data_IF_949361326511
#
_entry.id   IF_949361326511
#
_cell.length_a   1.000
_cell.length_b   1.000
_cell.length_c   1.000
_cell.angle_alpha   90.00
_cell.angle_beta   90.00
_cell.angle_gamma   90.00
#
_symmetry.space_group_name_H-M   'P 1'
#
loop_
_entity.id
_entity.type
_entity.pdbx_description
1 polymer ?
#
# COMPACT_ATOMS: atom_id res chain seq x y z
N UNK A 1 -1.79 -24.47 13.20
CA UNK A 1 -2.10 -24.78 11.72
C UNK A 1 -3.56 -23.96 10.80
N UNK A 2 -3.27 -23.28 10.39
CA UNK A 2 -4.60 -23.12 9.46
C UNK A 2 -4.25 -23.32 7.91
N UNK A 3 -3.80 -24.90 7.51
CA UNK A 3 -3.75 -24.62 6.08
C UNK A 3 -4.84 -25.29 5.18
N UNK A 4 -5.19 -26.43 5.49
CA UNK A 4 -6.07 -26.79 4.74
C UNK A 4 -7.65 -26.29 3.94
N UNK A 5 -8.24 -25.59 4.81
CA UNK A 5 -9.80 -25.21 4.65
C UNK A 5 -9.36 -23.99 4.17
N UNK A 6 -8.33 -23.01 4.54
CA UNK A 6 -7.74 -21.54 3.66
C UNK A 6 -7.28 -21.75 2.52
N UNK A 7 -6.49 -22.53 2.15
CA UNK A 7 -6.27 -22.99 1.19
C UNK A 7 -7.49 -23.22 -0.38
N UNK A 8 -7.98 -24.45 0.80
CA UNK A 8 -9.37 -24.79 -0.07
C UNK A 8 -10.19 -23.78 -0.73
N UNK A 9 -10.83 -22.97 0.33
CA UNK A 9 -11.35 -22.26 0.11
C UNK A 9 -10.71 -20.78 -1.20
N UNK A 10 -9.75 -20.25 -0.78
CA UNK A 10 -8.62 -19.49 -2.20
C UNK A 10 -9.04 -20.02 -3.61
N UNK A 11 -8.84 -21.43 -3.55
CA UNK A 11 -8.42 -22.22 -4.54
C UNK A 11 -9.71 -22.20 -5.49
N UNK A 12 -11.08 -22.80 -4.08
CA UNK A 12 -12.29 -22.95 -5.01
C UNK A 12 -12.70 -21.98 -6.02
N UNK A 13 -12.39 -20.34 -5.01
CA UNK A 13 -12.89 -19.19 -5.69
C UNK A 13 -12.36 -18.92 -6.84
N UNK A 14 -11.22 -18.94 -6.70
CA UNK A 14 -10.03 -18.90 -7.85
C UNK A 14 -10.40 -19.92 -9.14
N UNK A 15 -10.89 -20.94 -9.65
CA UNK A 15 -11.48 -22.00 -9.76
C UNK A 15 -12.82 -21.48 -10.20
N UNK A 16 -13.81 -21.12 -9.36
CA UNK A 16 -14.94 -21.08 -10.19
C UNK A 16 -14.83 -19.17 -11.09
N UNK A 17 -13.77 -18.53 -10.32
CA UNK A 17 -13.51 -17.46 -11.10
C UNK A 17 -13.33 -17.47 -12.34
N UNK A 18 -11.84 -18.41 -13.06
CA UNK A 18 -11.61 -18.73 -13.77
C UNK A 18 -12.65 -20.05 -14.93
N UNK A 19 -13.08 -20.61 -14.17
CA UNK A 19 -13.97 -21.53 -14.75
C UNK A 19 -15.09 -21.60 -14.72
N UNK A 20 -16.26 -20.64 -14.48
CA UNK A 20 -17.57 -20.48 -14.10
C UNK A 20 -18.38 -22.10 -14.59
N UNK A 21 -18.33 -21.91 -15.69
CA UNK A 21 -19.56 -22.96 -16.14
C UNK A 21 -18.71 -24.81 -15.89
N UNK A 22 -17.46 -24.91 -15.49
CA UNK A 22 -17.01 -26.02 -14.82
C UNK A 22 -17.83 -26.42 -13.46
N UNK A 23 -18.71 -25.82 -12.69
CA UNK A 23 -19.41 -25.72 -11.78
C UNK A 23 -20.93 -26.24 -12.06
N UNK A 24 -21.47 -26.05 -13.66
CA UNK A 24 -22.41 -26.33 -13.94
C UNK A 24 -23.16 -27.78 -13.67
N UNK A 25 -24.21 -27.97 -12.92
CA UNK A 25 -24.50 -29.79 -13.27
C UNK A 25 -25.57 -29.15 -14.11
N UNK A 26 -24.84 -30.25 -15.47
CA UNK A 26 -25.61 -30.56 -16.69
C UNK A 26 -26.77 -31.91 -16.56
N UNK A 27 -26.48 -32.56 -15.61
CA UNK A 27 -27.22 -33.68 -15.20
C UNK A 27 -28.63 -33.48 -14.61
N UNK A 28 -28.22 -32.19 -13.91
CA UNK A 28 -29.66 -31.40 -12.64
C UNK A 28 -30.24 -30.77 -13.53
N UNK A 29 -29.76 -29.80 -14.69
CA UNK A 29 -30.26 -28.62 -15.74
C UNK A 29 -31.20 -30.00 -16.28
N UNK A 30 -30.55 -31.34 -17.47
CA UNK A 30 -31.63 -31.57 -17.86
C UNK A 30 -32.89 -32.77 -17.52
N UNK A 31 -32.46 -32.43 -15.91
CA UNK A 31 -33.77 -33.30 -14.90
C UNK A 31 -34.74 -32.01 -14.75
N UNK A 32 -34.23 -31.06 -14.45
CA UNK A 32 -34.96 -29.58 -14.56
C UNK A 32 -35.88 -29.33 -15.67
N UNK A 33 -35.27 -29.48 -16.43
CA UNK A 33 -35.72 -29.18 -18.08
C UNK A 33 -36.91 -30.29 -18.26
N UNK A 34 -37.00 -31.12 -18.06
CA UNK A 34 -37.89 -32.13 -18.01
C UNK A 34 -39.11 -31.82 -17.67
N UNK A 35 -38.76 -31.82 -16.16
CA UNK A 35 -39.69 -31.54 -14.88
C UNK A 35 -40.67 -30.26 -15.51
N UNK A 36 -39.78 -29.23 -16.11
CA UNK A 36 -40.52 -27.66 -16.49
C UNK A 36 -41.34 -28.53 -17.45
N UNK A 37 -41.26 -29.15 -18.40
CA UNK A 37 -42.07 -30.06 -19.50
C UNK A 37 -43.22 -30.68 -19.15
N UNK A 38 -42.88 -31.51 -18.56
CA UNK A 38 -44.16 -32.19 -17.64
C UNK A 38 -45.10 -31.54 -16.79
N UNK A 39 -44.68 -30.32 -16.42
CA UNK A 39 -45.40 -29.40 -14.79
C UNK A 39 -46.28 -28.26 -15.84
N UNK A 40 -47.67 -28.81 -14.79
CA UNK A 40 -48.53 -27.94 -15.69
C UNK A 40 -49.27 -26.96 -14.75
N UNK A 41 -48.24 -26.62 -13.68
CA UNK A 41 -48.44 -26.13 -12.22
C UNK A 41 -47.73 -24.47 -12.60
N UNK A 42 -48.32 -22.90 -13.05
CA UNK A 42 -47.55 -21.89 -13.34
C UNK A 42 -46.93 -21.61 -12.15
N UNK A 43 -46.70 -21.92 -10.90
CA UNK A 43 -46.02 -21.47 -10.02
C UNK A 43 -44.87 -22.43 -9.81
N UNK A 44 -45.17 -23.65 -9.90
CA UNK A 44 -43.87 -24.56 -9.75
C UNK A 44 -42.93 -24.89 -11.47
N UNK A 45 -43.59 -24.44 -12.15
CA UNK A 45 -42.91 -23.82 -13.83
C UNK A 45 -41.99 -22.64 -13.07
N UNK A 46 -42.78 -21.86 -12.43
CA UNK A 46 -41.51 -20.34 -12.05
C UNK A 46 -40.75 -20.99 -11.05
N UNK A 47 -40.83 -21.63 -10.18
CA UNK A 47 -39.95 -21.85 -9.49
C UNK A 47 -38.92 -23.20 -10.32
N UNK A 48 -39.41 -24.05 -10.22
CA UNK A 48 -38.27 -24.91 -11.81
C UNK A 48 -37.18 -23.71 -12.48
N UNK A 49 -38.16 -23.01 -13.11
CA UNK A 49 -37.17 -21.82 -14.20
C UNK A 49 -36.45 -21.18 -13.71
N UNK A 50 -36.55 -20.15 -12.03
CA UNK A 50 -35.21 -19.82 -11.35
C UNK A 50 -34.39 -20.92 -10.94
N UNK A 51 -34.58 -22.28 -10.29
CA UNK A 51 -33.08 -23.20 -10.80
C UNK A 51 -32.17 -23.18 -11.29
N UNK A 52 -33.49 -23.19 -13.11
CA UNK A 52 -32.25 -23.57 -13.92
C UNK A 52 -31.75 -22.57 -14.34
N UNK A 53 -31.99 -20.79 -14.02
CA UNK A 53 -31.24 -19.63 -14.20
C UNK A 53 -29.93 -20.13 -12.86
N UNK A 54 -30.30 -20.69 -11.79
CA UNK A 54 -29.63 -20.50 -10.60
C UNK A 54 -28.21 -21.35 -11.15
N UNK A 55 -28.54 -22.62 -11.98
CA UNK A 55 -27.78 -23.82 -12.37
C UNK A 55 -26.85 -23.35 -13.54
N UNK A 56 -27.59 -23.09 -14.88
CA UNK A 56 -27.01 -21.77 -15.97
C UNK A 56 -26.25 -21.42 -15.51
N UNK A 57 -26.39 -20.25 -14.84
CA UNK A 57 -25.41 -19.22 -14.33
C UNK A 57 -25.09 -19.67 -12.62
N UNK A 58 -24.40 -20.50 -12.74
CA UNK A 58 -23.28 -21.04 -11.08
C UNK A 58 -23.03 -19.45 -10.52
N UNK A 59 -23.55 -18.98 -9.84
CA UNK A 59 -23.13 -17.65 -9.15
C UNK A 59 -21.19 -18.12 -7.98
N UNK A 60 -20.80 -17.00 -8.66
CA UNK A 60 -19.45 -16.97 -7.66
C UNK A 60 -19.62 -17.07 -6.30
N UNK A 61 -20.61 -16.41 -5.49
CA UNK A 61 -21.06 -15.70 -4.62
C UNK A 61 -20.96 -16.91 -3.29
N UNK A 62 -21.58 -18.63 -3.55
CA UNK A 62 -21.01 -19.25 -2.45
C UNK A 62 -19.64 -19.79 -2.45
N UNK A 63 -18.91 -19.24 -3.18
CA UNK A 63 -17.67 -19.76 -2.80
C UNK A 63 -16.62 -17.98 -1.77
N UNK A 64 -17.89 -16.94 -2.77
CA UNK A 64 -16.75 -15.35 -1.90
C UNK A 64 -16.86 -15.52 -1.17
N UNK A 65 -17.70 -16.22 -0.25
CA UNK A 65 -18.27 -15.92 1.39
C UNK A 65 -16.33 -16.54 2.47
N UNK A 66 -16.43 -17.43 1.59
CA UNK A 66 -15.22 -18.48 2.41
C UNK A 66 -13.64 -17.89 1.84
N UNK A 67 -13.47 -17.30 0.51
CA UNK A 67 -12.56 -16.60 0.21
C UNK A 67 -12.21 -15.20 0.98
N UNK A 68 -13.53 -14.69 1.25
CA UNK A 68 -13.43 -13.30 2.17
C UNK A 68 -13.12 -13.51 3.40
N UNK A 69 -13.31 -14.92 3.79
CA UNK A 69 -12.91 -14.89 5.26
C UNK A 69 -11.20 -15.45 5.49
N UNK A 70 -10.74 -16.08 4.60
CA UNK A 70 -9.47 -16.65 4.49
C UNK A 70 -8.33 -16.06 3.41
N UNK A 71 -9.16 -15.71 2.97
CA UNK A 71 -8.11 -15.00 1.84
C UNK A 71 -6.97 -14.25 2.66
N UNK A 72 -7.38 -13.04 3.63
CA UNK A 72 -5.77 -12.49 3.75
C UNK A 72 -5.12 -13.01 4.38
N UNK A 73 -5.46 -14.17 5.64
CA UNK A 73 -4.57 -14.91 6.09
C UNK A 73 -3.59 -15.60 5.81
N UNK A 74 -4.39 -16.04 4.47
CA UNK A 74 -3.16 -17.14 3.82
C UNK A 74 -2.52 -16.30 2.83
N UNK A 75 -3.12 -14.99 2.38
CA UNK A 75 -1.89 -14.44 1.71
C UNK A 75 -0.98 -13.79 2.55
N UNK A 76 -1.06 -13.38 3.58
CA UNK A 76 0.18 -12.90 4.82
C UNK A 76 0.81 -13.86 4.75
N UNK A 77 0.75 -15.32 5.28
CA UNK A 77 1.08 -16.65 5.56
C UNK A 77 2.33 -16.80 4.26
N UNK A 78 1.83 -16.91 2.99
CA UNK A 78 2.67 -17.34 1.62
C UNK A 78 3.37 -15.79 1.08
N UNK A 79 2.87 -14.74 1.33
CA UNK A 79 3.66 -13.20 1.08
C UNK A 79 2.86 -13.20 -0.01
N UNK A 80 1.61 -13.17 -0.24
CA UNK A 80 1.22 -13.30 -1.76
C UNK A 80 0.73 -11.51 -1.73
N UNK A 81 0.95 -10.75 -3.14
CA UNK A 81 0.56 -9.57 -2.85
C UNK A 81 -0.76 -9.39 -3.75
N UNK A 82 -1.66 -7.96 -3.06
CA UNK A 82 -2.47 -7.90 -3.60
C UNK A 82 -2.84 -7.58 -5.20
N UNK A 83 -1.65 -7.05 -6.29
CA UNK A 83 -1.76 -7.37 -7.50
C UNK A 83 -1.67 -9.03 -7.85
N UNK A 84 -1.26 -9.56 -7.21
CA UNK A 84 -1.53 -11.24 -8.22
C UNK A 84 -2.88 -11.34 -8.08
N UNK A 85 -3.73 -11.45 -7.27
CA UNK A 85 -4.92 -11.60 -7.06
C UNK A 85 -6.09 -10.81 -8.09
N UNK A 86 -5.51 -9.44 -8.28
CA UNK A 86 -5.80 -8.41 -9.23
C UNK A 86 -5.70 -9.20 -11.11
N UNK A 87 -4.27 -9.79 -10.50
CA UNK A 87 -3.73 -10.22 -12.11
C UNK A 87 -4.40 -11.66 -12.46
N UNK A 88 -5.16 -12.25 -11.40
CA UNK A 88 -5.85 -13.60 -11.59
C UNK A 88 -6.80 -13.47 -12.08
N UNK A 89 -7.85 -11.85 -12.14
CA UNK A 89 -8.86 -11.61 -12.09
C UNK A 89 -9.78 -11.13 -11.12
N UNK A 90 -9.68 -11.41 -10.02
CA UNK A 90 -10.07 -10.83 -8.47
C UNK A 90 -10.60 -9.56 -8.37
N UNK A 91 -11.99 -9.37 -8.41
CA UNK A 91 -12.45 -7.90 -8.72
C UNK A 91 -11.88 -6.91 -7.09
N UNK A 92 -11.68 -5.89 -7.65
CA UNK A 92 -11.14 -4.95 -6.20
C UNK A 92 -12.09 -4.84 -4.78
N UNK A 93 -13.37 -5.20 -4.91
CA UNK A 93 -14.01 -4.95 -4.01
C UNK A 93 -14.45 -5.84 -3.42
N UNK A 94 -14.00 -7.66 -4.03
CA UNK A 94 -14.16 -8.42 -3.22
C UNK A 94 -12.91 -8.22 -2.31
N UNK A 95 -11.67 -8.21 -2.85
CA UNK A 95 -10.53 -7.86 -2.11
C UNK A 95 -11.10 -6.78 -0.95
N UNK A 96 -11.05 -5.67 -0.99
CA UNK A 96 -11.41 -5.00 -0.10
C UNK A 96 -12.52 -5.78 0.63
N UNK A 97 -13.36 -6.04 0.76
CA UNK A 97 -14.02 -7.32 1.66
C UNK A 97 -13.41 -8.05 2.23
N UNK A 98 -12.45 -8.20 1.69
CA UNK A 98 -11.60 -9.37 1.66
C UNK A 98 -10.44 -8.92 3.14
N UNK A 99 -10.38 -7.82 3.32
CA UNK A 99 -9.40 -7.03 4.01
C UNK A 99 -8.45 -6.60 3.65
N UNK A 100 -8.05 -6.96 1.56
CA UNK A 100 -7.03 -6.35 1.13
C UNK A 100 -6.88 -4.85 0.82
N UNK A 101 -5.61 -4.08 0.94
CA UNK A 101 -5.71 -2.77 0.99
C UNK A 101 -5.43 -2.22 -1.07
N UNK A 102 -6.48 -2.48 -1.35
CA UNK A 102 -6.94 -1.81 -3.23
C UNK A 102 -7.41 -0.95 -3.50
N UNK A 103 -5.73 -0.36 -3.83
CA UNK A 103 -6.22 1.69 -3.87
C UNK A 103 -5.13 2.34 -3.01
N UNK A 104 -4.62 2.98 -3.52
CA UNK A 104 -3.62 4.09 -2.18
C UNK A 104 -4.15 4.77 -1.24
N UNK A 105 -4.61 4.04 -0.34
CA UNK A 105 -4.50 4.82 1.32
C UNK A 105 -3.04 4.34 2.01
N UNK A 106 -1.77 5.18 1.61
CA UNK A 106 -0.78 4.85 2.67
C UNK A 106 -0.99 5.63 3.72
N UNK A 107 -1.43 4.62 5.14
CA UNK A 107 -1.74 4.83 6.11
C UNK A 107 -2.86 4.03 7.13
N UNK A 108 -1.81 2.83 7.37
CA UNK A 108 -1.68 2.49 9.00
C UNK A 108 -1.57 0.76 9.19
N UNK A 109 -0.20 0.38 8.77
CA UNK A 109 -0.14 -0.72 9.05
C UNK A 109 1.22 -0.81 10.87
N UNK A 110 0.76 -1.72 11.63
CA UNK A 110 1.58 -1.57 12.93
C UNK A 110 3.00 -1.73 12.49
N UNK A 111 3.71 -1.19 13.48
CA UNK A 111 5.33 -0.77 13.46
C UNK A 111 6.38 -2.38 13.36
N UNK A 112 6.22 -2.60 12.11
CA UNK A 112 7.46 -3.56 11.65
C UNK A 112 8.67 -2.87 12.21
N UNK A 113 9.39 -3.03 12.78
CA UNK A 113 10.91 -2.59 13.02
C UNK A 113 11.93 -3.04 11.64
N UNK A 114 11.78 -2.77 10.90
CA UNK A 114 13.36 -2.64 9.67
C UNK A 114 13.97 -1.88 10.17
N UNK A 115 15.07 -2.86 10.79
CA UNK A 115 16.32 -1.89 10.75
C UNK A 115 16.92 -1.71 9.59
N UNK A 116 16.80 -0.20 8.97
CA UNK A 116 17.42 0.19 7.89
C UNK A 116 18.87 0.58 8.28
N UNK A 117 19.42 -0.06 7.90
CA UNK A 117 20.81 0.12 7.89
C UNK A 117 21.56 1.81 7.68
N UNK A 118 21.50 2.58 8.99
CA UNK A 118 21.69 4.35 9.08
C UNK A 118 23.14 4.22 7.51
N UNK A 119 22.05 5.17 6.64
CA UNK A 119 23.09 6.07 6.31
C UNK A 119 23.06 7.33 7.10
N UNK A 120 24.23 7.77 7.63
CA UNK A 120 24.75 8.51 9.15
C UNK A 120 23.66 10.18 8.28
N UNK A 121 22.41 9.64 8.99
CA UNK A 121 21.79 11.12 9.43
C UNK A 121 22.56 12.26 10.15
N UNK A 122 23.59 13.10 9.40
CA UNK A 122 24.05 14.28 9.72
C UNK A 122 23.05 14.57 11.02
N UNK A 123 23.36 14.45 12.33
CA UNK A 123 22.22 15.40 13.06
C UNK A 123 22.31 16.90 13.31
N UNK A 124 21.52 16.45 13.85
CA UNK A 124 21.67 19.09 14.55
C UNK A 124 22.27 18.79 15.37
N UNK A 125 23.28 18.38 16.32
CA UNK A 125 24.19 18.38 16.88
C UNK A 125 25.38 18.39 16.01
N UNK A 126 25.91 17.67 15.66
CA UNK A 126 27.08 17.01 14.82
C UNK A 126 27.13 18.48 13.20
N UNK A 127 26.37 19.42 12.92
CA UNK A 127 26.12 20.75 12.26
C UNK A 127 26.47 21.46 13.67
N UNK A 128 26.12 21.36 14.63
CA UNK A 128 26.52 22.78 15.66
C UNK A 128 27.98 22.36 15.86
N UNK A 129 28.38 21.07 16.15
CA UNK A 129 29.74 20.84 16.22
C UNK A 129 30.92 21.21 15.18
N UNK A 130 30.10 21.06 13.85
CA UNK A 130 31.07 21.56 12.66
C UNK A 130 30.33 22.78 12.54
N UNK A 131 30.63 24.25 13.07
CA UNK A 131 30.49 25.63 12.92
C UNK A 131 31.98 26.14 12.98
N UNK A 132 32.56 26.68 11.90
CA UNK A 132 33.51 27.21 12.06
C UNK A 132 33.51 28.16 13.15
N UNK A 133 34.99 28.41 13.40
CA UNK A 133 35.02 29.78 14.46
C UNK A 133 35.11 30.98 13.71
N UNK A 134 34.98 31.14 12.79
CA UNK A 134 34.98 32.39 11.77
C UNK A 134 34.06 32.76 11.11
N UNK A 135 33.83 33.69 10.15
CA UNK A 135 32.86 33.69 9.44
C UNK A 135 32.68 32.78 8.68
N UNK A 136 31.48 32.28 8.77
CA UNK A 136 31.10 31.36 7.31
C UNK A 136 29.86 31.56 6.49
N UNK A 137 29.61 31.07 5.35
CA UNK A 137 28.59 30.77 4.93
C UNK A 137 27.65 29.73 4.75
N UNK A 138 26.53 29.47 4.68
CA UNK A 138 25.33 28.16 4.83
C UNK A 138 26.69 27.01 4.04
N UNK A 139 26.95 27.49 2.69
CA UNK A 139 27.50 26.47 1.62
C UNK A 139 28.43 25.56 2.47
N UNK A 140 29.56 26.78 3.07
CA UNK A 140 30.84 26.27 3.74
C UNK A 140 30.23 24.92 5.05
N UNK A 141 29.28 25.78 5.62
CA UNK A 141 28.76 24.78 6.68
C UNK A 141 28.64 23.23 6.30
N UNK A 142 27.55 23.77 4.64
CA UNK A 142 27.15 22.23 4.36
C UNK A 142 28.28 21.13 4.16
N UNK A 143 29.59 21.94 3.43
CA UNK A 143 30.27 20.85 2.88
C UNK A 143 31.37 20.54 3.88
N UNK A 144 31.08 21.27 5.08
CA UNK A 144 31.70 20.69 6.53
C UNK A 144 30.92 19.59 7.41
N UNK A 145 29.66 19.67 7.58
CA UNK A 145 29.07 19.17 8.25
C UNK A 145 28.40 17.62 7.15
N UNK A 146 28.56 17.42 5.82
CA UNK A 146 27.97 16.56 5.24
C UNK A 146 26.23 16.65 5.50
N UNK A 147 25.36 17.77 5.83
CA UNK A 147 24.17 17.85 6.21
C UNK A 147 23.64 18.51 5.02
N UNK A 148 22.39 18.04 4.75
CA UNK A 148 21.32 18.31 3.90
C UNK A 148 20.91 20.01 3.55
N UNK A 149 20.75 20.76 3.03
CA UNK A 149 21.16 22.49 2.77
C UNK A 149 19.82 22.65 4.19
N UNK A 150 18.66 21.97 3.96
CA UNK A 150 17.55 22.26 4.58
C UNK A 150 18.02 22.22 6.26
N UNK A 151 18.35 21.04 6.73
CA UNK A 151 18.93 20.72 8.00
C UNK A 151 20.09 21.71 8.34
N UNK A 152 21.00 22.32 7.85
CA UNK A 152 21.85 23.35 7.61
C UNK A 152 20.93 24.70 8.63
N UNK A 153 20.00 24.90 7.13
CA UNK A 153 19.54 25.91 7.39
C UNK A 153 18.29 26.58 8.85
N UNK A 154 18.02 25.14 9.16
CA UNK A 154 17.30 24.60 10.35
C UNK A 154 18.27 25.57 11.46
N UNK A 155 19.26 24.64 11.89
CA UNK A 155 20.38 24.97 12.73
C UNK A 155 20.52 26.61 12.71
N UNK A 156 21.36 27.28 11.67
CA UNK A 156 21.40 28.57 11.32
C UNK A 156 20.38 29.50 12.07
N UNK A 157 18.96 29.16 11.70
CA UNK A 157 18.37 29.96 12.39
C UNK A 157 17.79 29.90 13.22
N UNK A 158 17.46 28.64 14.22
CA UNK A 158 17.61 28.15 15.32
C UNK A 158 19.06 28.88 16.19
N UNK A 159 20.11 29.00 16.35
CA UNK A 159 21.40 29.26 16.61
C UNK A 159 21.21 30.95 16.78
N UNK A 160 20.44 31.42 15.36
CA UNK A 160 20.80 32.96 15.13
C UNK A 160 19.41 33.50 16.62
N UNK A 161 18.23 32.31 16.28
CA UNK A 161 17.57 33.13 17.19
C UNK A 161 17.54 32.34 18.98
N UNK A 162 18.51 31.86 19.34
CA UNK A 162 18.99 31.21 20.17
C UNK A 162 20.60 32.69 20.53
N UNK A 163 20.30 33.62 20.03
CA UNK A 163 21.19 34.83 20.04
C UNK A 163 22.79 34.38 19.96
N UNK A 164 23.10 32.75 19.15
CA UNK A 164 24.45 32.62 19.47
C UNK A 164 25.09 32.93 18.08
N UNK A 165 24.51 33.03 17.16
CA UNK A 165 24.84 33.30 15.54
C UNK A 165 24.29 34.83 15.47
N UNK A 166 25.09 35.66 14.66
CA UNK A 166 24.81 36.81 14.45
C UNK A 166 25.28 37.03 12.67
N UNK A 167 24.35 37.65 11.87
CA UNK A 167 24.45 37.53 11.03
C UNK A 167 25.23 38.88 10.53
N UNK A 168 26.27 38.58 9.74
CA UNK A 168 27.17 39.69 9.10
C UNK A 168 26.70 40.37 7.94
N UNK A 169 25.96 40.44 6.78
CA UNK A 169 25.24 40.79 5.92
C UNK A 169 26.06 39.80 5.15
N UNK A 170 26.53 40.25 3.37
CA UNK A 170 26.30 39.89 2.42
C UNK A 170 27.84 40.03 2.48
N UNK A 171 28.65 38.73 1.72
CA UNK A 171 29.99 38.49 2.14
C UNK A 171 30.49 39.62 0.86
N UNK A 172 31.28 41.01 1.04
CA UNK A 172 31.50 42.03 0.53
C UNK A 172 33.02 41.42 -0.53
N UNK A 173 33.36 40.60 -0.62
CA UNK A 173 34.41 39.74 -1.43
C UNK A 173 33.78 38.52 -2.57
N UNK A 174 32.57 38.90 -2.85
CA UNK A 174 31.98 37.73 -3.33
C UNK A 174 32.53 38.47 -4.90
N UNK A 175 32.69 37.71 -5.95
CA UNK A 175 32.77 38.20 -7.36
C UNK A 175 32.88 36.81 -8.36
N UNK A 176 31.84 36.26 -7.91
CA UNK A 176 30.67 35.01 -8.51
C UNK A 176 29.75 35.70 -9.72
N UNK A 177 28.78 35.00 -10.48
CA UNK A 177 27.37 35.28 -11.12
C UNK A 177 26.61 34.39 -9.70
N UNK A 178 25.49 35.86 -9.68
CA UNK A 178 24.29 35.41 -8.44
C UNK A 178 24.36 36.36 -7.34
N UNK A 179 23.64 35.89 -6.46
CA UNK A 179 23.67 36.94 -5.18
C UNK A 179 24.54 36.10 -4.30
N UNK A 180 25.33 37.65 -3.68
CA UNK A 180 25.91 37.45 -2.69
C UNK A 180 25.60 36.47 -1.29
N UNK A 181 26.52 35.40 -1.20
CA UNK A 181 26.17 34.65 -0.13
C UNK A 181 26.14 35.17 1.49
N UNK A 182 25.15 35.14 2.49
CA UNK A 182 25.12 35.81 3.61
C UNK A 182 26.33 35.05 4.57
N UNK A 183 27.60 36.17 5.29
CA UNK A 183 28.13 35.58 6.42
C UNK A 183 27.28 35.49 7.61
N UNK A 184 27.41 34.58 8.60
CA UNK A 184 27.48 34.31 9.54
C UNK A 184 28.50 34.48 10.95
N UNK A 185 28.32 34.59 11.80
CA UNK A 185 29.49 34.15 13.09
C UNK A 185 29.32 33.78 14.24
N UNK A 186 29.65 33.06 14.70
CA UNK A 186 29.51 32.91 16.09
C UNK A 186 29.17 34.41 17.21
N UNK A 187 28.64 34.49 17.84
CA UNK A 187 28.47 35.45 19.36
C UNK A 187 29.41 35.40 20.18
#
# INVERSE_FOLDING_TARGET
MPPAAAETAVRDYLRALKDPLSLRDDAKIDELRKQLDSSEDALERLRIRQQLFDLEDPSTDRYEEGFLTHAKAWADDHEISVKAFVDEGVAADVLRKAGFQVGGRRGRGPRGAVTRAKRSRVTTEEVRAALPKGSFTIKMLQDASGASPAVVRKVVAEEEAAGRLLSEGTDPDHRGPGRAPTLYRRA
#
